data_IF_656897819291
#
_entry.id   IF_656897819291
#
_cell.length_a   1.000
_cell.length_b   1.000
_cell.length_c   1.000
_cell.angle_alpha   90.00
_cell.angle_beta   90.00
_cell.angle_gamma   90.00
#
_symmetry.space_group_name_H-M   'P 1'
#
loop_
_entity.id
_entity.type
_entity.pdbx_description
1 polymer ?
#
# COMPACT_ATOMS: atom_id res chain seq x y z
N UNK A 1 10.32 -13.31 2.30
CA UNK A 1 10.07 -11.63 3.17
C UNK A 1 8.62 -11.71 3.93
N UNK A 2 9.24 -11.69 5.17
CA UNK A 2 7.87 -12.02 6.12
C UNK A 2 7.67 -10.62 6.85
N UNK A 3 6.51 -10.16 6.99
CA UNK A 3 6.39 -8.82 7.75
C UNK A 3 4.90 -9.24 8.81
N UNK A 4 5.16 -9.19 9.94
CA UNK A 4 4.27 -10.04 11.07
C UNK A 4 3.23 -11.35 10.10
N UNK A 5 2.00 -11.27 9.44
CA UNK A 5 1.05 -11.81 8.98
C UNK A 5 1.61 -12.34 7.56
N UNK A 6 1.88 -11.19 7.06
CA UNK A 6 2.25 -10.92 5.32
C UNK A 6 3.69 -11.47 5.66
N UNK A 7 3.68 -12.55 4.18
CA UNK A 7 4.71 -13.08 3.96
C UNK A 7 4.55 -12.82 2.23
N UNK A 8 5.94 -12.97 1.96
CA UNK A 8 6.21 -13.40 -0.01
C UNK A 8 6.86 -14.27 0.09
N UNK A 9 6.95 -15.14 -1.22
CA UNK A 9 7.52 -16.32 -1.55
C UNK A 9 8.14 -16.05 -2.63
N UNK A 10 9.44 -15.98 -3.26
CA UNK A 10 9.86 -15.49 -4.15
C UNK A 10 11.02 -16.91 -4.94
N UNK A 11 10.70 -16.96 -6.08
CA UNK A 11 11.01 -18.46 -6.71
C UNK A 11 11.98 -18.25 -8.34
N UNK A 12 12.52 -18.85 -9.20
CA UNK A 12 12.85 -18.70 -10.38
C UNK A 12 12.43 -19.38 -11.28
N UNK A 13 11.68 -20.32 -10.33
CA UNK A 13 10.88 -21.58 -11.26
C UNK A 13 9.59 -22.06 -10.41
N UNK A 14 8.20 -22.36 -11.70
CA UNK A 14 7.31 -22.36 -10.86
C UNK A 14 7.14 -23.42 -10.31
N UNK A 15 7.84 -24.73 -10.60
CA UNK A 15 8.43 -25.81 -9.57
C UNK A 15 8.66 -25.96 -8.31
N UNK A 16 9.95 -25.19 -8.08
CA UNK A 16 10.11 -24.81 -6.63
C UNK A 16 9.50 -23.94 -5.68
N UNK A 17 8.33 -23.04 -6.55
CA UNK A 17 7.12 -21.88 -6.03
C UNK A 17 6.29 -23.49 -5.14
N UNK A 18 6.04 -23.83 -6.00
CA UNK A 18 4.77 -25.07 -6.03
C UNK A 18 5.48 -26.09 -4.51
N UNK A 19 6.48 -26.43 -4.78
CA UNK A 19 7.21 -26.92 -3.97
C UNK A 19 7.38 -26.05 -2.03
N UNK A 20 7.61 -25.02 -2.10
CA UNK A 20 6.95 -23.54 -0.93
C UNK A 20 6.03 -23.70 -1.00
N UNK A 21 5.02 -23.74 -1.68
CA UNK A 21 3.98 -23.64 -1.30
C UNK A 21 3.41 -24.81 -0.41
N UNK A 22 3.54 -25.76 -0.54
CA UNK A 22 2.83 -27.28 0.33
C UNK A 22 3.74 -27.45 1.14
N UNK A 23 4.81 -26.68 1.25
CA UNK A 23 5.63 -27.10 2.79
C UNK A 23 5.14 -25.81 3.43
N UNK A 24 4.84 -24.58 3.12
CA UNK A 24 3.93 -23.75 4.02
C UNK A 24 2.39 -23.89 4.24
N UNK A 25 1.96 -25.10 3.27
CA UNK A 25 0.83 -25.24 3.59
C UNK A 25 0.49 -26.16 4.93
N UNK A 26 1.74 -27.32 5.10
CA UNK A 26 2.12 -28.29 6.19
C UNK A 26 2.24 -27.54 7.28
N UNK A 27 3.02 -26.37 7.07
CA UNK A 27 3.24 -25.56 8.27
C UNK A 27 2.00 -24.74 8.95
N UNK A 28 1.33 -24.54 7.80
CA UNK A 28 0.15 -23.33 8.82
C UNK A 28 -0.76 -24.53 9.37
N UNK A 29 -0.70 -25.98 9.04
CA UNK A 29 -1.83 -26.81 9.22
C UNK A 29 -1.51 -26.94 10.64
N UNK A 30 -0.06 -27.57 10.64
CA UNK A 30 0.36 -27.65 12.09
C UNK A 30 0.44 -27.02 13.22
N UNK A 31 0.34 -25.36 12.79
CA UNK A 31 -0.36 -24.34 13.99
C UNK A 31 -1.54 -24.21 14.10
N UNK A 32 -2.39 -25.16 13.44
CA UNK A 32 -3.85 -24.78 13.16
C UNK A 32 -4.27 -23.70 12.74
N UNK A 33 -3.75 -22.79 11.88
CA UNK A 33 -4.04 -21.71 10.95
C UNK A 33 -4.23 -22.01 9.45
N UNK A 34 -5.43 -21.23 9.11
CA UNK A 34 -5.51 -21.21 7.65
C UNK A 34 -5.35 -19.91 7.02
N UNK A 35 -4.79 -20.06 5.69
CA UNK A 35 -4.17 -19.18 5.06
C UNK A 35 -5.81 -18.15 4.23
N UNK A 36 -6.24 -16.82 4.51
CA UNK A 36 -6.88 -16.35 3.56
C UNK A 36 -7.23 -16.81 2.36
N UNK A 37 -8.14 -17.13 1.94
CA UNK A 37 -8.25 -17.75 0.36
C UNK A 37 -8.18 -16.31 -0.93
N UNK A 38 -9.23 -15.35 -0.48
CA UNK A 38 -8.58 -13.70 -1.28
C UNK A 38 -7.29 -13.36 -1.31
N UNK A 39 -6.70 -13.64 -0.25
CA UNK A 39 -5.41 -12.73 -0.34
C UNK A 39 -4.66 -13.07 -0.82
N UNK A 40 -4.23 -13.97 -2.12
CA UNK A 40 -3.38 -15.17 -2.18
C UNK A 40 -3.53 -14.53 -3.56
N UNK A 41 -2.15 -13.88 -3.92
CA UNK A 41 -1.39 -13.88 -5.35
C UNK A 41 -0.69 -14.49 -5.57
N UNK A 42 -0.74 -15.89 -6.86
CA UNK A 42 0.24 -16.31 -7.36
C UNK A 42 0.72 -15.83 -9.16
N UNK A 43 1.56 -15.28 -8.94
CA UNK A 43 1.65 -14.56 -10.08
C UNK A 43 3.27 -14.27 -10.86
N UNK A 44 3.96 -13.81 -12.26
CA UNK A 44 4.96 -13.48 -12.36
C UNK A 44 5.20 -12.27 -11.87
N UNK A 45 6.57 -11.94 -11.07
CA UNK A 45 6.75 -10.72 -10.56
C UNK A 45 6.55 -9.10 -12.01
N UNK A 46 6.99 -9.67 -13.20
CA UNK A 46 6.46 -8.80 -13.96
C UNK A 46 5.55 -8.40 -14.14
N UNK A 47 4.62 -8.94 -13.61
CA UNK A 47 2.84 -8.29 -13.77
C UNK A 47 3.24 -7.31 -12.19
N UNK A 48 3.83 -7.21 -11.77
CA UNK A 48 3.92 -6.18 -10.25
C UNK A 48 2.86 -7.16 -8.98
N UNK A 49 3.18 -6.85 -7.90
CA UNK A 49 1.96 -7.58 -6.88
C UNK A 49 2.18 -6.33 -6.16
N UNK A 50 1.59 -6.05 -4.91
CA UNK A 50 1.01 -5.49 -3.55
C UNK A 50 1.96 -5.68 -2.07
N UNK A 51 2.67 -4.77 -1.60
CA UNK A 51 2.98 -5.88 -0.14
C UNK A 51 3.18 -4.46 0.16
N UNK A 52 2.68 -5.11 1.62
CA UNK A 52 2.78 -3.18 3.04
C UNK A 52 2.45 -1.81 2.51
N UNK A 53 1.40 -1.97 1.64
CA UNK A 53 0.80 -0.89 0.83
C UNK A 53 1.85 0.26 -0.28
N UNK A 54 2.79 -0.72 -0.68
CA UNK A 54 3.34 -0.44 -1.77
C UNK A 54 3.08 -1.42 -3.10
N UNK A 55 2.95 -0.84 -4.30
CA UNK A 55 3.28 -1.80 -5.29
C UNK A 55 4.79 -1.73 -5.63
N UNK A 56 5.10 -3.00 -5.91
CA UNK A 56 6.47 -3.65 -6.65
C UNK A 56 5.62 -3.91 -8.07
N UNK A 57 6.82 -3.61 -8.57
CA UNK A 57 7.47 -3.90 -10.26
C UNK A 57 8.60 -3.87 -10.42
N UNK A 58 9.40 -4.92 -11.56
CA UNK A 58 10.44 -4.98 -11.53
C UNK A 58 10.83 -3.23 -13.14
N UNK A 59 12.06 -2.60 -12.26
CA UNK A 59 12.42 -1.98 -12.92
C UNK A 59 11.88 -0.52 -12.98
N UNK A 60 10.93 -0.43 -11.90
CA UNK A 60 10.36 1.08 -11.57
C UNK A 60 10.59 1.10 -9.98
N UNK A 61 10.55 2.01 -10.10
CA UNK A 61 10.42 2.85 -8.64
C UNK A 61 9.10 2.52 -7.55
N UNK A 62 9.04 2.58 -6.69
CA UNK A 62 7.65 1.73 -5.38
C UNK A 62 6.94 2.70 -5.52
N UNK A 63 5.75 2.68 -5.66
CA UNK A 63 4.63 3.95 -5.68
C UNK A 63 3.60 3.12 -4.42
N UNK A 64 2.45 4.04 -4.04
CA UNK A 64 1.39 3.25 -3.48
C UNK A 64 0.74 2.51 -3.73
N UNK A 65 0.22 1.21 -3.29
CA UNK A 65 -0.54 0.38 -3.92
C UNK A 65 -1.89 1.56 -3.56
N UNK A 66 -2.85 0.43 -4.67
CA UNK A 66 -4.46 1.14 -5.13
C UNK A 66 -4.83 1.06 -4.10
N UNK A 67 -5.28 0.12 -2.87
CA UNK A 67 -5.45 0.16 -1.56
C UNK A 67 -4.90 1.17 -0.66
N UNK A 68 -3.59 1.16 -0.59
CA UNK A 68 -3.50 1.84 0.55
C UNK A 68 -3.78 3.79 0.08
N UNK A 69 -4.21 3.81 -1.34
CA UNK A 69 -4.44 5.47 -1.40
C UNK A 69 -5.87 5.13 -1.51
N UNK A 70 -7.13 4.04 -1.66
CA UNK A 70 -8.35 4.07 -1.29
C UNK A 70 -8.73 4.34 0.43
N UNK A 71 -7.69 3.77 1.18
CA UNK A 71 -8.25 4.23 2.22
C UNK A 71 -7.41 5.12 3.19
N UNK A 72 -6.20 5.53 2.22
CA UNK A 72 -5.90 6.96 2.56
C UNK A 72 -6.89 7.70 2.14
N UNK A 73 -7.83 7.74 1.12
CA UNK A 73 -8.90 8.76 0.62
C UNK A 73 -10.15 8.29 1.71
N UNK A 74 -10.52 7.28 2.21
CA UNK A 74 -11.66 7.15 2.88
C UNK A 74 -11.17 7.72 4.27
N UNK A 75 -10.36 7.65 4.87
CA UNK A 75 -9.74 8.08 5.77
C UNK A 75 -10.08 9.50 6.06
N UNK A 76 -9.15 10.11 5.02
CA UNK A 76 -9.47 11.52 4.47
C UNK A 76 -10.90 12.01 4.90
N UNK A 77 -11.70 11.14 4.35
CA UNK A 77 -12.92 12.11 4.22
C UNK A 77 -13.71 11.44 5.68
N UNK A 78 -13.37 10.64 6.50
CA UNK A 78 -13.79 10.44 7.74
C UNK A 78 -13.51 11.41 8.55
N UNK A 79 -12.33 12.06 8.35
CA UNK A 79 -11.34 13.31 9.16
C UNK A 79 -12.21 14.75 8.80
N UNK A 80 -12.40 14.21 7.73
CA UNK A 80 -13.14 15.86 6.89
C UNK A 80 -14.60 16.09 7.90
N UNK A 81 -15.46 14.36 7.49
CA UNK A 81 -16.86 14.79 7.71
C UNK A 81 -17.17 15.10 9.56
N UNK A 82 -16.15 14.75 9.90
CA UNK A 82 -16.36 14.39 11.72
C UNK A 82 -15.88 16.16 11.97
N UNK A 83 -14.93 16.90 11.69
CA UNK A 83 -14.22 17.88 12.87
C UNK A 83 -14.33 19.61 11.14
N UNK A 84 -14.59 19.21 9.71
CA UNK A 84 -14.52 20.01 8.95
C UNK A 84 -13.05 21.00 8.72
N UNK A 85 -12.30 20.73 9.83
CA UNK A 85 -11.08 21.39 9.56
C UNK A 85 -10.09 20.91 8.81
N UNK A 86 -9.83 21.89 7.94
CA UNK A 86 -9.09 22.16 6.30
C UNK A 86 -7.12 22.27 7.14
N UNK A 87 -7.05 22.92 8.28
CA UNK A 87 -5.93 22.70 8.70
C UNK A 87 -5.47 20.94 8.96
N UNK A 88 -6.31 20.24 9.89
CA UNK A 88 -6.35 19.11 10.31
C UNK A 88 -6.35 18.19 9.23
N UNK A 89 -6.48 18.06 8.09
CA UNK A 89 -6.55 17.50 7.00
C UNK A 89 -5.49 17.59 6.00
N UNK A 90 -5.01 18.89 6.45
CA UNK A 90 -3.34 18.95 5.33
C UNK A 90 -2.37 18.51 6.36
N UNK A 91 -2.51 18.61 7.70
CA UNK A 91 -1.65 18.06 8.43
C UNK A 91 -1.77 16.52 8.51
N UNK A 92 -2.75 15.67 7.86
CA UNK A 92 -3.25 14.52 7.82
C UNK A 92 -2.62 13.67 6.54
N UNK A 93 -2.89 14.61 5.34
CA UNK A 93 -2.15 14.31 4.33
C UNK A 93 -0.46 14.78 4.14
N UNK A 94 0.05 15.03 4.99
CA UNK A 94 1.65 15.89 5.17
C UNK A 94 2.10 14.45 6.07
N UNK A 95 1.47 13.98 7.45
CA UNK A 95 2.01 12.72 7.84
C UNK A 95 1.81 11.70 7.20
N UNK A 96 0.76 11.34 6.34
CA UNK A 96 0.43 10.22 5.31
C UNK A 96 1.98 10.62 4.12
N UNK A 97 1.95 11.50 3.49
CA UNK A 97 3.18 11.55 2.31
C UNK A 97 4.77 11.10 3.36
N UNK A 98 4.90 11.71 4.51
CA UNK A 98 5.52 11.66 5.27
C UNK A 98 6.24 9.80 5.87
N UNK A 99 5.13 8.97 5.41
CA UNK A 99 5.32 7.85 6.18
C UNK A 99 5.22 7.48 4.54
N UNK A 100 4.50 7.35 3.47
CA UNK A 100 4.71 6.81 2.30
C UNK A 100 6.24 6.90 1.73
N UNK A 101 6.90 7.68 2.18
CA UNK A 101 8.50 8.46 1.57
C UNK A 101 9.41 7.87 2.18
N UNK A 102 9.04 7.89 4.02
CA UNK A 102 10.23 7.91 4.83
C UNK A 102 10.95 6.57 4.88
N UNK A 103 10.64 5.94 5.22
CA UNK A 103 10.47 4.35 5.48
C UNK A 103 12.23 3.67 4.26
N UNK A 104 12.23 3.95 3.17
CA UNK A 104 12.79 3.63 1.86
C UNK A 104 13.45 4.65 1.20
N UNK A 105 14.86 5.06 1.49
CA UNK A 105 15.87 5.81 0.96
C UNK A 105 15.55 6.00 -0.57
N UNK A 106 14.40 6.64 -0.96
CA UNK A 106 14.75 6.98 -2.21
C UNK A 106 13.94 6.23 -3.42
N UNK A 107 13.85 4.88 -2.70
CA UNK A 107 13.53 3.83 -3.67
C UNK A 107 11.64 4.26 -3.68
N UNK A 108 10.80 5.04 -3.31
CA UNK A 108 9.70 5.46 -3.75
C UNK A 108 9.32 6.42 -4.52
N UNK A 109 8.83 6.59 -5.60
CA UNK A 109 8.66 7.47 -6.81
C UNK A 109 8.11 8.81 -6.00
N UNK A 110 8.56 10.04 -6.58
CA UNK A 110 8.62 11.06 -5.60
C UNK A 110 7.66 11.83 -6.71
N UNK A 111 6.96 11.25 -7.47
CA UNK A 111 6.93 12.27 -8.76
C UNK A 111 5.58 13.05 -8.49
N UNK A 112 5.56 14.38 -8.63
CA UNK A 112 4.49 15.25 -8.35
C UNK A 112 4.45 15.61 -6.79
N UNK A 113 5.64 15.32 -5.56
CA UNK A 113 5.29 15.51 -4.47
C UNK A 113 4.47 15.69 -3.52
N UNK A 114 4.09 16.19 -2.71
CA UNK A 114 3.18 16.51 -1.61
C UNK A 114 1.93 16.90 -2.39
N UNK A 115 1.95 18.18 -3.30
CA UNK A 115 1.04 18.98 -3.80
C UNK A 115 -0.43 17.56 -4.64
N UNK A 116 0.85 16.76 -5.25
CA UNK A 116 -0.08 15.95 -5.79
C UNK A 116 -0.81 15.02 -4.68
N UNK A 117 -0.86 14.58 -3.83
CA UNK A 117 -1.67 14.00 -3.09
C UNK A 117 -2.64 15.11 -1.87
N UNK A 118 -2.29 16.09 -1.79
CA UNK A 118 -3.33 17.54 -1.93
C UNK A 118 -3.84 17.32 -2.70
N UNK A 119 -4.03 17.15 -3.92
CA UNK A 119 -4.84 17.50 -4.69
C UNK A 119 -5.51 16.73 -5.10
N UNK A 120 -5.00 15.29 -5.07
CA UNK A 120 -5.82 14.24 -5.39
C UNK A 120 -6.60 13.75 -3.81
N UNK A 121 -6.64 14.22 -2.83
CA UNK A 121 -7.63 14.20 -1.22
C UNK A 121 -8.86 15.15 -1.86
N UNK A 122 -7.96 16.49 -2.06
CA UNK A 122 -9.39 17.47 -2.32
C UNK A 122 -10.23 17.31 -3.25
N UNK A 123 -9.73 17.31 -4.54
CA UNK A 123 -10.43 16.23 -5.22
C UNK A 123 -11.80 15.23 -5.28
N UNK A 124 -11.45 14.16 -4.28
CA UNK A 124 -12.40 13.43 -3.91
C UNK A 124 -13.11 13.56 -2.91
N UNK A 125 -13.11 14.83 -2.07
CA UNK A 125 -13.64 15.52 -1.19
C UNK A 125 -14.39 16.54 -1.98
N UNK A 126 -14.56 17.06 -3.32
CA UNK A 126 -15.09 18.23 -3.74
C UNK A 126 -14.72 19.61 -3.49
N UNK A 127 -13.97 19.51 -2.77
CA UNK A 127 -13.31 20.91 -2.39
C UNK A 127 -12.27 21.52 -3.40
N UNK A 128 -13.23 22.92 -3.85
CA UNK A 128 -12.55 23.75 -4.89
C UNK A 128 -11.05 24.50 -4.50
N UNK A 129 -11.21 24.47 -3.57
CA UNK A 129 -10.49 26.30 -2.77
C UNK A 129 -9.07 25.57 -2.28
N UNK A 130 -7.80 25.77 -2.93
CA UNK A 130 -6.89 25.20 -2.69
C UNK A 130 -5.89 26.27 -1.43
N UNK A 131 -6.36 27.04 -1.37
CA UNK A 131 -5.68 28.32 -0.48
C UNK A 131 -6.05 28.49 1.25
N UNK A 132 -6.73 26.96 1.29
CA UNK A 132 -6.94 27.35 2.79
C UNK A 132 -6.03 26.22 4.04
N UNK A 133 -5.14 25.14 3.06
CA UNK A 133 -4.39 24.44 3.90
C UNK A 133 -3.26 24.41 3.93
#
# INVERSE_FOLDING_TARGET
IRYMDDFIILSKTRWHLRKAISRLNEVISSLKLTLHPEKKFIGKINKGFDFLGYQFKPGRKLRPSKISLQRFAEHARQLYEQQGCIKRLGMYVERWYRYIHGELNGTVSRKGGFKHYLVFILKQLGIKNINAV
#
